data_IF_285448485829
#
_entry.id   IF_285448485829
#
_cell.length_a   1.000
_cell.length_b   1.000
_cell.length_c   1.000
_cell.angle_alpha   90.00
_cell.angle_beta   90.00
_cell.angle_gamma   90.00
#
_symmetry.space_group_name_H-M   'P 1'
#
loop_
_entity.id
_entity.type
_entity.pdbx_description
1 polymer ?
#
# COMPACT_ATOMS: atom_id res chain seq x y z
N UNK A 1 12.11 -18.88 19.59
CA UNK A 1 11.72 -17.83 19.10
C UNK A 1 10.77 -16.89 18.87
N UNK A 2 10.74 -15.63 18.97
CA UNK A 2 9.45 -14.96 18.61
C UNK A 2 9.51 -14.80 17.45
N UNK A 3 7.76 -15.72 17.30
CA UNK A 3 6.84 -15.54 16.22
C UNK A 3 6.85 -14.32 16.14
N UNK A 4 6.97 -12.79 15.69
CA UNK A 4 6.83 -12.11 15.22
C UNK A 4 5.27 -12.00 14.16
N UNK A 5 4.17 -13.01 14.28
CA UNK A 5 3.23 -12.53 13.67
C UNK A 5 2.71 -11.27 14.06
N UNK A 6 2.87 -10.65 13.14
CA UNK A 6 2.26 -9.05 12.93
C UNK A 6 0.34 -9.64 12.86
N UNK A 7 -0.10 -9.39 14.23
CA UNK A 7 -1.00 -9.73 13.79
C UNK A 7 -1.87 -8.48 13.98
N UNK A 8 -2.59 -8.18 12.59
CA UNK A 8 -3.38 -7.52 11.61
C UNK A 8 -5.01 -7.77 11.94
N UNK A 9 -5.24 -6.97 13.07
CA UNK A 9 -6.73 -7.43 13.53
C UNK A 9 -7.98 -7.19 12.39
N UNK A 10 -7.82 -6.10 11.47
CA UNK A 10 -8.09 -5.82 9.86
C UNK A 10 -7.46 -6.33 8.67
N UNK A 11 -6.83 -7.61 8.64
CA UNK A 11 -5.92 -8.57 8.15
C UNK A 11 -6.90 -8.71 6.19
N UNK A 12 -7.89 -9.37 7.28
CA UNK A 12 -8.89 -9.60 5.54
C UNK A 12 -9.35 -8.60 5.15
N UNK A 13 -9.29 -7.49 5.52
CA UNK A 13 -10.32 -6.09 4.87
C UNK A 13 -9.64 -5.72 4.06
N UNK A 14 -10.67 -5.26 2.94
CA UNK A 14 -9.84 -4.81 1.60
C UNK A 14 -9.97 -3.15 1.57
N UNK A 15 -8.68 -2.68 1.25
CA UNK A 15 -8.46 -1.72 0.60
C UNK A 15 -8.89 -1.13 -0.87
N UNK A 16 -9.08 0.31 -0.75
CA UNK A 16 -9.39 0.81 -2.28
C UNK A 16 -8.55 1.74 -2.55
N UNK A 17 -7.14 1.67 -3.39
CA UNK A 17 -6.18 2.70 -4.05
C UNK A 17 -6.80 3.18 -5.31
N UNK A 18 -6.74 4.21 -5.30
CA UNK A 18 -6.59 5.06 -6.62
C UNK A 18 -5.37 5.61 -7.09
N UNK A 19 -4.97 4.87 -8.32
CA UNK A 19 -3.56 5.12 -9.09
C UNK A 19 -3.78 4.89 -10.34
N UNK A 20 -2.31 5.57 -11.01
CA UNK A 20 -2.48 5.07 -12.79
C UNK A 20 -1.85 3.74 -12.74
N UNK A 21 -2.09 3.26 -13.97
CA UNK A 21 -1.72 1.78 -14.52
C UNK A 21 -0.30 1.61 -14.42
N UNK A 22 0.73 2.81 -14.47
CA UNK A 22 2.02 2.65 -14.49
C UNK A 22 2.94 2.67 -13.20
N UNK A 23 1.80 3.21 -11.85
CA UNK A 23 1.68 3.14 -10.82
C UNK A 23 1.64 1.66 -10.07
N UNK A 24 0.57 1.08 -10.14
CA UNK A 24 0.16 0.22 -10.00
C UNK A 24 1.63 -1.44 -10.60
N UNK A 25 2.08 -0.90 -12.31
CA UNK A 25 2.42 -1.59 -12.60
C UNK A 25 4.16 -1.67 -11.98
N UNK A 26 4.39 -0.82 -11.15
CA UNK A 26 5.86 -0.34 -10.30
C UNK A 26 5.24 -1.44 -9.01
N UNK A 27 4.04 -1.35 -8.60
CA UNK A 27 4.28 -2.01 -7.27
C UNK A 27 3.62 -3.57 -7.73
N UNK A 28 3.76 -4.35 -8.61
CA UNK A 28 4.48 -5.48 -9.18
C UNK A 28 5.80 -5.92 -9.04
N UNK A 29 6.50 -5.15 -9.18
CA UNK A 29 7.96 -5.23 -8.95
C UNK A 29 8.78 -4.62 -10.65
N UNK A 30 7.38 -3.92 -11.33
CA UNK A 30 8.08 -3.52 -12.96
C UNK A 30 8.95 -2.34 -12.38
N UNK A 31 10.61 -2.53 -13.15
CA UNK A 31 10.84 -1.68 -12.52
C UNK A 31 10.89 -0.40 -14.05
N UNK A 32 10.88 0.62 -13.30
CA UNK A 32 10.74 2.14 -14.41
C UNK A 32 12.07 2.39 -14.21
N UNK A 33 13.15 2.19 -15.12
CA UNK A 33 14.68 3.08 -15.29
C UNK A 33 14.98 3.98 -15.44
N UNK A 34 13.68 5.02 -15.75
CA UNK A 34 13.52 6.21 -16.15
C UNK A 34 13.06 7.24 -14.98
N UNK A 35 12.10 6.57 -14.16
CA UNK A 35 11.24 7.06 -13.33
C UNK A 35 10.81 6.27 -12.06
N UNK A 36 11.61 6.26 -10.91
CA UNK A 36 11.84 5.49 -10.08
C UNK A 36 10.70 5.94 -9.12
N UNK A 37 10.23 7.55 -9.20
CA UNK A 37 9.24 8.41 -8.45
C UNK A 37 8.21 7.55 -8.68
N UNK A 38 7.41 6.99 -9.81
CA UNK A 38 6.14 6.14 -9.56
C UNK A 38 6.25 5.14 -8.59
N UNK A 39 7.48 4.34 -8.41
CA UNK A 39 7.30 3.41 -7.18
C UNK A 39 6.97 3.92 -5.57
N UNK A 40 7.86 4.85 -5.64
CA UNK A 40 7.37 5.84 -4.00
C UNK A 40 6.22 6.12 -4.06
N UNK A 41 5.89 7.42 -5.52
CA UNK A 41 4.47 7.34 -5.10
C UNK A 41 3.33 6.42 -5.03
N UNK A 42 3.69 5.52 -5.78
CA UNK A 42 2.64 4.57 -5.71
C UNK A 42 2.70 3.93 -4.73
N UNK A 43 3.69 3.43 -3.42
CA UNK A 43 3.61 2.87 -2.16
C UNK A 43 3.25 4.04 -1.54
N UNK A 44 3.72 5.40 -1.54
CA UNK A 44 3.14 6.78 -0.54
C UNK A 44 1.34 6.78 -0.44
N UNK A 45 1.14 6.62 -1.26
CA UNK A 45 -0.99 6.27 -1.77
C UNK A 45 -1.33 4.77 -1.15
N UNK A 46 -0.41 3.88 -1.30
CA UNK A 46 -1.12 2.79 -0.22
C UNK A 46 -0.85 2.95 1.01
N UNK A 47 0.40 3.31 1.74
CA UNK A 47 0.20 3.62 2.91
C UNK A 47 -0.58 5.17 3.60
N UNK A 48 -0.75 6.13 2.77
CA UNK A 48 -2.09 7.12 3.04
C UNK A 48 -3.84 6.17 3.40
N UNK A 49 -4.12 5.06 2.14
CA UNK A 49 -4.55 4.49 2.41
C UNK A 49 -5.29 3.66 3.61
N UNK A 50 -4.10 2.98 3.59
CA UNK A 50 -3.75 2.42 5.32
C UNK A 50 -3.43 2.73 6.30
N UNK A 51 -3.46 4.14 6.62
CA UNK A 51 -3.38 5.18 7.45
C UNK A 51 -4.42 5.58 7.48
N UNK A 52 -5.50 6.26 6.32
CA UNK A 52 -7.32 6.39 6.69
C UNK A 52 -7.82 5.88 6.70
N UNK A 53 -7.77 3.75 6.47
CA UNK A 53 -8.65 2.99 7.24
C UNK A 53 -8.37 2.51 8.50
N UNK A 54 -7.07 2.83 9.10
CA UNK A 54 -6.63 2.30 10.66
C UNK A 54 -6.90 3.27 11.05
N UNK A 55 -6.69 4.64 11.41
CA UNK A 55 -6.96 6.03 11.65
C UNK A 55 -8.59 6.41 11.63
N UNK A 56 -9.62 5.73 10.71
CA UNK A 56 -11.23 5.94 10.88
C UNK A 56 -11.64 4.82 11.94
N UNK A 57 -11.44 5.52 13.15
CA UNK A 57 -12.47 4.91 13.95
C UNK A 57 -14.10 3.97 13.07
N UNK A 58 -13.99 3.03 13.33
CA UNK A 58 -15.76 2.89 12.68
C UNK A 58 -16.50 3.35 13.70
N UNK A 59 -17.36 4.39 13.22
CA UNK A 59 -18.44 4.85 13.58
C UNK A 59 -19.63 3.83 13.33
#
# INVERSE_FOLDING_TARGET
MPNNSVQIPQGEELIRVEMTVKEALALTGTKFNQNHKLETDAIKKVKQSLEDKLLTPNH
#
